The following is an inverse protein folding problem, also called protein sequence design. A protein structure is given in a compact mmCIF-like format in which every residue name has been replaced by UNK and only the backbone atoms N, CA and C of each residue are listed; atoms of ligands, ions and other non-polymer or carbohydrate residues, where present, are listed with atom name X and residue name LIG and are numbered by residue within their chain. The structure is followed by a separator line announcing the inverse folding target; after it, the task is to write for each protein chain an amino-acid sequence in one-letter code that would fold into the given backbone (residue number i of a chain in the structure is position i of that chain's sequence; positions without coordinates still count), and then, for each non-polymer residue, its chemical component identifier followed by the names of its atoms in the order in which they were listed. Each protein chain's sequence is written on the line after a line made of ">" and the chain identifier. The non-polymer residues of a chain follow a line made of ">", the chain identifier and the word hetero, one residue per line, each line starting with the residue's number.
data_IF_180958986787
#
_entry.id   IF_180958986787
#
_cell.length_a   1.000
_cell.length_b   1.000
_cell.length_c   1.000
_cell.angle_alpha   90.00
_cell.angle_beta   90.00
_cell.angle_gamma   90.00
#
_symmetry.space_group_name_H-M   'P 1'
#
loop_
_entity.id
_entity.type
_entity.pdbx_description
1 polymer ?
#
# COMPACT_ATOMS: atom_id res chain seq x y z
N UNK A 1 -30.91 -23.37 -12.22
CA UNK A 1 -31.57 -21.80 -11.98
C UNK A 1 -30.74 -21.59 -11.13
N UNK A 2 -30.59 -21.54 -9.43
CA UNK A 2 -30.21 -21.54 -8.60
C UNK A 2 -28.86 -21.36 -9.00
N UNK A 3 -27.70 -22.13 -9.58
CA UNK A 3 -26.51 -22.56 -10.42
C UNK A 3 -25.72 -20.85 -10.82
N UNK A 4 -26.50 -20.22 -11.97
CA UNK A 4 -26.07 -18.87 -12.66
C UNK A 4 -26.13 -17.93 -11.57
N UNK A 5 -27.64 -18.01 -11.26
CA UNK A 5 -27.80 -16.51 -10.05
C UNK A 5 -25.83 -16.87 -9.29
N UNK A 6 -26.13 -17.59 -8.19
CA UNK A 6 -24.74 -17.82 -8.01
C UNK A 6 -23.79 -17.73 -8.11
N UNK A 7 -23.26 -18.05 -9.71
CA UNK A 7 -21.85 -17.26 -10.30
C UNK A 7 -22.08 -16.13 -10.85
N UNK A 8 -23.00 -15.71 -10.87
CA UNK A 8 -23.29 -14.39 -11.35
C UNK A 8 -22.85 -13.48 -10.44
N UNK A 9 -23.69 -13.94 -8.95
CA UNK A 9 -23.50 -13.14 -7.61
C UNK A 9 -21.73 -13.11 -7.21
N UNK A 10 -21.60 -13.89 -7.14
CA UNK A 10 -19.59 -14.44 -7.01
C UNK A 10 -19.16 -13.68 -8.09
N UNK A 11 -19.57 -13.37 -9.33
CA UNK A 11 -18.44 -12.60 -10.15
C UNK A 11 -18.91 -11.12 -9.56
N UNK A 12 -20.19 -10.71 -9.49
CA UNK A 12 -20.17 -9.46 -8.71
C UNK A 12 -19.93 -9.21 -7.44
N UNK A 13 -19.66 -9.90 -6.29
CA UNK A 13 -18.86 -9.43 -5.18
C UNK A 13 -17.50 -9.73 -5.55
N UNK A 14 -16.69 -10.50 -6.33
CA UNK A 14 -15.59 -10.19 -7.03
C UNK A 14 -15.13 -8.75 -7.56
N UNK A 15 -15.97 -8.62 -8.38
CA UNK A 15 -15.80 -7.32 -8.90
C UNK A 15 -16.09 -5.70 -8.41
N UNK A 16 -17.31 -6.01 -7.03
CA UNK A 16 -16.75 -5.30 -6.03
C UNK A 16 -15.71 -4.82 -5.38
N UNK A 17 -15.13 -5.66 -4.89
CA UNK A 17 -13.56 -5.87 -4.11
C UNK A 17 -12.65 -5.15 -4.70
N UNK A 18 -12.43 -5.54 -6.66
CA UNK A 18 -11.66 -4.99 -7.11
C UNK A 18 -11.99 -3.43 -7.53
N UNK A 19 -13.11 -3.28 -7.35
CA UNK A 19 -13.69 -1.98 -7.58
C UNK A 19 -12.93 -1.22 -6.01
N UNK A 20 -13.44 -2.14 -5.07
CA UNK A 20 -13.11 -0.93 -3.79
C UNK A 20 -11.31 -1.22 -3.64
N UNK A 21 -10.57 -1.84 -4.34
CA UNK A 21 -8.88 -1.91 -4.08
C UNK A 21 -8.95 -0.56 -5.07
N UNK A 22 -9.25 -0.08 -6.16
CA UNK A 22 -9.38 0.59 -7.53
C UNK A 22 -9.60 1.92 -6.98
N UNK A 23 -10.81 2.26 -6.28
CA UNK A 23 -10.72 3.15 -5.48
C UNK A 23 -9.72 3.83 -4.66
N UNK A 24 -9.34 2.89 -3.36
CA UNK A 24 -8.24 3.03 -2.53
C UNK A 24 -7.08 3.81 -3.23
N UNK A 25 -6.76 2.80 -4.33
CA UNK A 25 -5.54 3.63 -5.10
C UNK A 25 -5.71 5.03 -5.64
N UNK A 26 -6.96 4.99 -6.06
CA UNK A 26 -7.25 6.50 -6.42
C UNK A 26 -7.35 7.69 -5.30
N UNK A 27 -7.32 7.43 -4.00
CA UNK A 27 -7.92 8.50 -3.08
C UNK A 27 -6.11 8.40 -2.29
N UNK A 28 -5.33 6.90 -2.11
CA UNK A 28 -3.70 7.48 -2.25
C UNK A 28 -2.95 7.92 -2.91
N UNK A 29 -3.18 8.44 -4.60
CA UNK A 29 -2.69 9.10 -5.58
C UNK A 29 -1.99 10.16 -4.97
N UNK A 30 -1.79 11.04 -4.27
CA UNK A 30 -0.82 12.19 -4.04
C UNK A 30 -0.42 11.75 -2.58
N UNK A 31 -0.64 10.64 -1.84
CA UNK A 31 0.34 10.24 -0.69
C UNK A 31 1.50 9.55 -1.05
N UNK A 32 2.71 10.16 -0.30
CA UNK A 32 3.53 10.18 -0.52
C UNK A 32 4.29 8.70 -0.25
N UNK A 33 5.22 7.94 -1.13
CA UNK A 33 5.57 6.55 -0.33
C UNK A 33 4.51 5.64 -0.79
N UNK A 34 3.35 6.12 -1.05
CA UNK A 34 2.38 4.49 -1.40
C UNK A 34 2.47 3.93 -2.29
N UNK A 35 2.61 2.59 -2.16
CA UNK A 35 2.42 1.44 -3.16
C UNK A 35 1.25 1.00 -3.52
N UNK A 36 0.13 0.71 -4.96
CA UNK A 36 -0.75 0.50 -5.07
C UNK A 36 -0.87 -1.10 -4.85
N UNK A 37 -2.38 -1.31 -4.02
CA UNK A 37 -2.58 -2.64 -3.86
C UNK A 37 -3.09 -2.74 -5.45
N UNK A 38 -3.08 -4.79 -5.87
CA UNK A 38 -3.25 -5.50 -6.64
C UNK A 38 -4.11 -6.34 -5.98
N UNK A 39 -5.07 -6.58 -7.50
CA UNK A 39 -6.13 -7.26 -7.17
C UNK A 39 -5.94 -8.64 -8.20
N UNK A 40 -5.70 -9.52 -8.54
CA UNK A 40 -5.66 -11.06 -9.56
C UNK A 40 -7.25 -12.03 -9.39
N UNK A 41 -7.83 -12.46 -9.92
CA UNK A 41 -8.63 -13.52 -10.34
C UNK A 41 -8.49 -14.67 -10.26
N UNK A 42 -8.60 -15.84 -9.63
CA UNK A 42 -8.58 -17.04 -10.09
C UNK A 42 -9.53 -17.65 -10.58
N UNK A 43 -9.54 -18.71 -11.39
CA UNK A 43 -10.68 -19.88 -11.83
C UNK A 43 -10.73 -20.53 -11.06
N UNK A 44 -11.63 -21.14 -10.15
CA UNK A 44 -11.95 -22.01 -9.22
C UNK A 44 -12.49 -22.71 -9.78
N UNK A 45 -12.89 -24.20 -9.90
CA UNK A 45 -13.35 -25.21 -10.35
C UNK A 45 -14.57 -25.70 -8.82
N UNK A 46 -15.56 -25.38 -8.96
CA UNK A 46 -16.86 -25.76 -8.07
C UNK A 46 -16.69 -27.69 -8.00
N UNK A 47 -16.71 -28.10 -7.38
CA UNK A 47 -16.83 -29.59 -7.35
C UNK A 47 -18.08 -30.24 -6.94
N UNK A 48 -18.20 -31.28 -7.55
CA UNK A 48 -19.97 -31.70 -7.81
C UNK A 48 -20.14 -32.80 -8.32
N UNK A 49 -21.53 -33.43 -7.72
CA UNK A 49 -21.65 -35.11 -8.75
C UNK A 49 -22.30 -34.11 -10.00
N UNK A 50 -21.75 -34.62 -11.65
CA UNK A 50 -22.23 -34.30 -12.51
C UNK A 50 -21.05 -33.68 -13.79
N UNK A 51 -21.37 -33.20 -14.50
CA UNK A 51 -20.27 -32.49 -15.48
C UNK A 51 -19.30 -31.52 -15.14
N UNK A 52 -18.12 -31.13 -14.97
CA UNK A 52 -17.20 -30.28 -14.64
C UNK A 52 -17.41 -28.86 -15.38
N UNK A 53 -18.33 -28.45 -15.66
CA UNK A 53 -18.83 -27.18 -16.11
C UNK A 53 -19.04 -26.13 -15.32
N UNK A 54 -18.50 -25.66 -14.13
CA UNK A 54 -18.67 -24.87 -13.20
C UNK A 54 -17.21 -24.39 -12.55
N UNK A 55 -17.29 -23.00 -12.74
CA UNK A 55 -15.78 -22.17 -12.63
C UNK A 55 -16.31 -21.40 -11.89
N UNK A 56 -16.15 -20.74 -10.58
CA UNK A 56 -15.97 -19.45 -9.89
C UNK A 56 -14.94 -18.70 -10.28
N UNK A 57 -15.00 -17.55 -9.94
CA UNK A 57 -13.69 -16.51 -9.81
C UNK A 57 -13.94 -16.21 -8.57
N UNK A 58 -12.57 -16.43 -7.90
CA UNK A 58 -11.99 -16.13 -6.08
C UNK A 58 -10.91 -15.58 -6.64
N UNK A 59 -10.99 -14.29 -5.99
CA UNK A 59 -9.98 -12.95 -5.56
C UNK A 59 -8.65 -14.27 -4.68
N UNK A 60 -7.43 -14.32 -5.17
CA UNK A 60 -6.66 -15.24 -5.14
C UNK A 60 -5.79 -14.64 -3.91
N UNK A 61 -5.42 -13.36 -4.42
CA UNK A 61 -4.28 -12.47 -4.00
C UNK A 61 -3.98 -11.30 -3.50
N UNK A 62 -4.40 -10.39 -2.74
CA UNK A 62 -3.86 -9.04 -2.50
C UNK A 62 -1.92 -8.76 -2.62
N UNK A 63 -2.11 -8.38 -3.79
CA UNK A 63 -0.52 -8.05 -4.13
C UNK A 63 -0.13 -6.76 -3.91
N UNK A 64 0.70 -6.07 -3.20
CA UNK A 64 1.35 -5.12 -3.47
C UNK A 64 2.21 -5.05 -4.63
N UNK A 65 2.12 -3.52 -5.65
CA UNK A 65 2.88 -3.27 -6.56
C UNK A 65 4.16 -2.64 -6.00
N UNK A 66 5.66 -2.78 -5.60
CA UNK A 66 6.90 -2.58 -5.67
C UNK A 66 7.45 -1.41 -6.32
N UNK A 67 6.94 -1.64 -7.87
CA UNK A 67 8.03 -0.53 -8.47
C UNK A 67 7.68 1.26 -8.02
N UNK A 68 8.74 1.55 -8.48
CA UNK A 68 9.28 2.85 -7.41
C UNK A 68 8.41 3.94 -8.18
N UNK A 69 8.17 4.47 -7.37
CA UNK A 69 7.17 6.23 -8.16
C UNK A 69 7.66 7.54 -8.36
N UNK A 70 7.43 8.41 -8.16
CA UNK A 70 8.51 9.47 -9.78
C UNK A 70 8.66 9.91 -8.03
N UNK A 71 10.06 10.70 -8.33
CA UNK A 71 10.83 11.14 -7.08
C UNK A 71 10.75 12.46 -7.37
N UNK A 72 10.11 13.27 -6.82
CA UNK A 72 10.26 15.15 -7.03
C UNK A 72 10.96 15.53 -5.75
N UNK A 73 11.49 16.71 -6.22
CA UNK A 73 12.96 17.80 -5.57
C UNK A 73 11.80 18.92 -4.93
N UNK A 74 11.66 18.19 -3.36
CA UNK A 74 10.84 19.92 -3.17
C UNK A 74 11.57 20.89 -1.89
N UNK A 75 13.09 20.22 -2.37
CA UNK A 75 13.88 21.50 -1.51
C UNK A 75 13.84 21.58 0.16
N UNK A 76 12.91 20.74 0.99
CA UNK A 76 13.22 20.74 2.17
C UNK A 76 13.80 19.39 2.95
N UNK A 77 14.90 20.04 3.67
CA UNK A 77 15.83 18.94 4.39
C UNK A 77 15.55 18.04 4.72
N UNK A 78 14.11 18.08 5.31
CA UNK A 78 13.25 16.77 6.38
C UNK A 78 12.69 15.71 5.48
N UNK A 79 12.48 16.17 3.59
CA UNK A 79 11.84 15.34 2.80
C UNK A 79 13.36 14.37 2.21
N UNK A 80 12.98 12.93 2.63
CA UNK A 80 13.73 12.02 1.83
C UNK A 80 13.18 11.01 1.11
N UNK A 81 13.66 10.64 -0.09
CA UNK A 81 13.41 9.83 -1.06
C UNK A 81 14.82 8.54 -0.75
N UNK A 82 14.31 6.92 -0.84
CA UNK A 82 15.08 6.09 -0.84
C UNK A 82 15.62 5.88 -2.60
N UNK A 83 16.40 5.89 -2.53
CA UNK A 83 17.14 5.32 -4.26
C UNK A 83 17.16 4.25 -4.60
N UNK A 84 16.23 3.64 -5.45
CA UNK A 84 15.98 2.13 -5.78
C UNK A 84 15.23 1.36 -4.62
N UNK A 85 15.60 -0.01 -4.52
CA UNK A 85 15.07 -0.64 -3.42
C UNK A 85 14.88 0.06 -1.58
N UNK A 86 14.39 -1.14 -1.00
CA UNK A 86 14.75 -0.53 0.32
C UNK A 86 13.35 0.31 1.24
N UNK A 87 13.38 0.79 2.61
CA UNK A 87 12.41 0.58 3.01
C UNK A 87 12.83 1.89 4.16
N UNK A 88 12.13 2.46 5.13
CA UNK A 88 12.41 3.06 6.24
C UNK A 88 11.37 2.75 7.30
N UNK A 89 12.51 2.25 8.28
CA UNK A 89 12.46 1.35 9.35
C UNK A 89 11.37 2.54 10.52
N UNK A 90 9.53 2.38 10.84
CA UNK A 90 9.30 2.73 11.33
C UNK A 90 8.51 2.57 13.43
N UNK A 91 8.02 2.75 13.51
CA UNK A 91 7.16 2.02 14.70
C UNK A 91 5.45 2.44 14.21
N UNK A 92 5.01 1.53 14.51
CA UNK A 92 3.48 1.41 14.43
C UNK A 92 2.46 1.92 15.92
N UNK A 93 1.22 2.19 16.03
CA UNK A 93 0.92 2.70 16.81
C UNK A 93 1.04 1.44 18.34
N UNK A 94 1.06 0.56 17.87
CA UNK A 94 1.24 -0.61 18.86
C UNK A 94 2.80 -0.96 19.52
N UNK A 95 3.26 0.09 18.70
CA UNK A 95 4.72 -0.13 19.06
C UNK A 95 5.72 -1.22 18.04
N UNK A 96 5.51 -1.64 17.43
CA UNK A 96 6.47 -2.54 16.50
C UNK A 96 6.89 -2.06 15.66
N UNK A 97 7.67 -2.89 14.75
CA UNK A 97 8.94 -2.38 13.61
C UNK A 97 7.94 -2.48 12.53
N UNK A 98 7.76 -1.49 11.60
CA UNK A 98 6.89 -1.52 10.39
C UNK A 98 7.94 -0.70 9.52
N UNK A 99 7.42 -0.69 7.97
CA UNK A 99 8.40 -0.34 7.27
C UNK A 99 7.69 0.50 6.10
N UNK A 100 8.24 1.76 5.85
CA UNK A 100 7.49 2.91 5.15
C UNK A 100 8.38 2.93 3.87
N UNK A 101 7.67 3.52 2.64
CA UNK A 101 8.67 4.42 1.35
C UNK A 101 8.52 6.24 1.65
N UNK A 102 7.69 6.44 2.43
CA UNK A 102 6.65 7.62 3.02
C UNK A 102 8.28 8.48 3.55
N UNK A 103 8.84 9.54 3.19
CA UNK A 103 9.89 10.01 3.42
C UNK A 103 10.02 11.65 3.61
N UNK A 104 8.27 12.49 4.12
CA UNK A 104 7.82 13.49 4.29
C UNK A 104 8.14 13.50 5.78
N UNK A 105 9.31 13.76 6.37
CA UNK A 105 9.51 13.53 8.07
C UNK A 105 9.17 14.87 8.10
N UNK A 106 9.13 15.14 9.33
CA UNK A 106 9.05 16.51 10.38
C UNK A 106 9.28 16.17 12.01
N UNK A 107 9.60 17.04 12.80
CA UNK A 107 10.08 16.72 14.05
C UNK A 107 8.84 17.38 14.87
N UNK A 108 8.41 16.34 15.78
CA UNK A 108 6.94 16.58 16.55
C UNK A 108 7.53 17.49 17.72
N UNK A 109 6.51 18.04 18.83
CA UNK A 109 7.14 18.57 19.86
C UNK A 109 8.14 17.95 21.26
N UNK A 110 7.83 16.80 20.88
CA UNK A 110 8.73 16.14 21.92
C UNK A 110 10.21 15.75 21.29
N UNK A 111 10.82 16.62 20.10
CA UNK A 111 11.85 16.06 19.24
C UNK A 111 12.09 14.78 18.30
N UNK A 112 10.79 14.36 18.82
CA UNK A 112 10.85 12.95 18.05
C UNK A 112 10.60 12.93 16.09
N UNK A 113 11.78 12.31 15.79
CA UNK A 113 10.98 12.28 13.94
C UNK A 113 10.32 11.48 13.72
N UNK A 114 8.94 12.19 12.90
CA UNK A 114 8.00 11.66 12.36
C UNK A 114 7.43 11.53 11.31
N UNK A 115 6.56 10.74 10.33
CA UNK A 115 6.24 10.75 9.19
C UNK A 115 5.29 11.42 8.76
N UNK A 116 5.00 12.48 7.61
CA UNK A 116 3.77 12.41 7.76
C UNK A 116 2.52 12.23 8.14
N UNK A 117 2.39 10.92 7.92
CA UNK A 117 1.15 10.58 8.78
C UNK A 117 1.37 9.80 10.20
N UNK A 118 1.96 10.17 10.47
CA UNK A 118 2.48 10.48 12.66
C UNK A 118 3.26 9.03 12.85
N UNK A 119 3.92 8.13 12.20
CA UNK A 119 4.75 7.45 12.53
C UNK A 119 6.23 7.73 12.70
N UNK A 120 6.67 6.87 14.23
CA UNK A 120 8.02 7.01 14.60
C UNK A 120 9.01 6.69 14.01
N UNK A 121 10.23 7.65 13.39
CA UNK A 121 10.97 6.90 12.94
C UNK A 121 12.11 6.19 13.47
N UNK A 122 12.50 4.92 13.50
CA UNK A 122 13.86 3.93 13.54
C UNK A 122 14.93 4.47 13.39
N UNK A 123 15.77 4.42 14.07
CA UNK A 123 17.06 4.71 13.94
C UNK A 123 17.98 2.93 14.83
N UNK A 124 19.03 3.17 14.80
CA UNK A 124 19.99 2.25 15.06
C UNK A 124 19.89 1.53 17.03
N UNK A 125 18.83 2.91 17.31
CA UNK A 125 18.80 2.87 19.14
C UNK A 125 17.20 2.56 19.31
N UNK A 126 16.15 2.43 18.64
CA UNK A 126 14.88 2.87 18.32
C UNK A 126 14.47 4.72 18.02
N UNK A 127 13.32 4.97 18.69
CA UNK A 127 13.07 5.60 18.11
C UNK A 127 13.69 6.89 18.00
N UNK A 128 14.03 8.04 17.15
CA UNK A 128 15.03 9.22 16.42
C UNK A 128 14.42 10.30 17.80
N UNK A 129 15.49 10.23 18.49
CA UNK A 129 14.95 11.52 19.50
C UNK A 129 16.07 12.74 19.36
N UNK A 130 15.64 13.74 18.79
CA UNK A 130 16.58 14.77 17.93
C UNK A 130 16.51 16.16 19.27
N UNK A 131 17.43 16.19 19.59
CA UNK A 131 17.97 17.46 20.65
C UNK A 131 17.92 18.97 20.01
N UNK A 132 17.22 19.77 20.94
CA UNK A 132 16.99 21.39 20.33
C UNK A 132 18.16 21.66 19.47
N UNK A 133 17.87 21.65 17.84
CA UNK A 133 18.75 22.60 17.02
C UNK A 133 18.25 23.79 16.33
N UNK A 134 19.45 24.11 15.66
CA UNK A 134 19.16 25.14 14.76
C UNK A 134 19.03 24.89 13.09
N UNK A 135 19.73 23.51 12.40
CA UNK A 135 19.50 22.91 11.55
C UNK A 135 19.68 21.52 11.57
N UNK A 136 18.59 20.42 11.31
CA UNK A 136 18.97 19.15 11.11
C UNK A 136 19.12 18.37 9.34
N UNK A 137 20.24 17.62 9.35
CA UNK A 137 20.86 17.22 7.94
C UNK A 137 20.13 15.76 7.98
N UNK A 138 20.22 15.36 6.81
CA UNK A 138 20.16 13.49 6.83
C UNK A 138 21.00 13.61 5.60
N UNK A 139 21.69 12.24 5.95
CA UNK A 139 23.01 11.95 5.11
C UNK A 139 22.83 10.75 3.99
N UNK A 140 22.96 10.58 3.02
CA UNK A 140 22.58 9.84 2.19
C UNK A 140 22.35 8.03 2.67
N UNK A 141 23.65 7.76 3.44
CA UNK A 141 23.28 6.74 4.48
C UNK A 141 22.35 6.68 5.16
N UNK A 142 21.69 7.23 5.97
CA UNK A 142 20.61 8.01 6.59
C UNK A 142 21.15 8.81 7.73
N UNK A 143 22.62 9.40 8.03
CA UNK A 143 23.20 9.63 9.31
C UNK A 143 22.07 11.02 9.55
N UNK A 144 21.76 11.05 10.65
CA UNK A 144 20.96 12.68 11.24
C UNK A 144 21.96 13.33 12.07
N UNK A 145 22.18 14.21 11.57
CA UNK A 145 23.35 14.92 11.88
C UNK A 145 22.35 16.47 12.08
N UNK A 146 22.71 17.30 13.41
CA UNK A 146 22.37 17.99 13.88
C UNK A 146 23.19 19.45 14.08
N UNK A 147 23.07 20.79 13.59
CA UNK A 147 23.91 22.07 14.13
C UNK A 147 23.27 22.49 15.47
N UNK A 148 23.89 22.24 16.64
CA UNK A 148 23.85 22.30 17.60
C UNK A 148 23.76 23.47 18.43
N UNK A 149 22.71 24.46 19.25
CA UNK A 149 22.01 25.48 19.27
C UNK A 149 23.46 26.25 19.98
N UNK A 150 24.31 27.44 19.74
CA UNK A 150 25.02 28.15 20.42
C UNK A 150 26.43 27.95 19.59
N UNK A 151 26.42 27.11 18.77
CA UNK A 151 27.72 26.54 17.74
C UNK A 151 27.67 27.30 16.42
N UNK A 152 29.22 27.35 15.67
CA UNK A 152 28.92 27.99 14.16
C UNK A 152 28.15 26.86 13.86
N UNK A 153 27.75 27.73 12.27
CA UNK A 153 27.36 26.65 11.22
C UNK A 153 28.06 25.62 10.68
N UNK A 154 29.40 25.41 11.15
CA UNK A 154 30.48 24.59 10.97
C UNK A 154 30.32 23.07 12.04
N UNK A 155 29.50 23.35 12.45
CA UNK A 155 30.01 22.43 13.96
C UNK A 155 28.42 21.52 13.21
N UNK A 156 29.05 20.48 13.14
CA UNK A 156 27.52 19.26 12.77
C UNK A 156 28.01 18.44 13.63
N UNK A 157 27.09 17.69 14.45
CA UNK A 157 27.19 16.83 15.26
C UNK A 157 25.99 15.55 15.02
N UNK A 158 26.66 14.49 14.84
CA UNK A 158 25.98 13.13 14.55
C UNK A 158 25.02 12.97 15.84
N UNK A 159 23.68 12.54 15.39
CA UNK A 159 22.87 12.29 16.55
C UNK A 159 22.42 10.71 16.73
N UNK A 160 22.25 10.44 15.93
CA UNK A 160 21.78 8.89 15.53
C UNK A 160 22.04 8.10 13.83
N UNK A 161 21.34 7.47 13.01
CA UNK A 161 21.42 7.01 11.97
C UNK A 161 20.16 6.09 11.75
N UNK A 162 19.45 6.25 10.38
CA UNK A 162 18.06 5.76 10.18
C UNK A 162 18.12 4.94 10.30
N UNK A 163 17.80 3.45 10.22
CA UNK A 163 17.39 2.21 10.35
C UNK A 163 16.89 2.12 8.88
N UNK A 164 17.49 2.08 7.60
CA UNK A 164 17.39 1.92 6.41
C UNK A 164 17.25 0.23 6.06
N UNK A 165 16.26 -0.55 5.50
CA UNK A 165 16.29 -1.98 5.11
C UNK A 165 15.67 -2.40 4.16
N UNK A 166 16.53 -3.29 3.31
CA UNK A 166 16.01 -4.03 2.06
C UNK A 166 15.29 -5.68 1.70
N UNK A 167 14.39 -5.73 2.57
CA UNK A 167 13.75 -7.44 3.20
C UNK A 167 13.28 -7.54 1.75
N UNK A 168 13.11 -8.97 1.80
CA UNK A 168 12.69 -9.42 0.31
C UNK A 168 11.16 -9.40 0.16
N UNK A 169 10.74 -8.68 -0.78
CA UNK A 169 9.64 -7.93 -1.11
C UNK A 169 8.40 -8.71 -1.47
N UNK A 170 8.68 -10.10 -1.72
CA UNK A 170 7.64 -11.37 -1.75
C UNK A 170 6.96 -12.22 0.00
N UNK A 171 8.08 -11.67 0.78
CA UNK A 171 7.54 -11.92 2.22
C UNK A 171 6.84 -10.32 2.81
N UNK A 172 6.54 -9.43 2.44
CA UNK A 172 5.99 -8.11 2.72
C UNK A 172 4.41 -8.38 2.67
N UNK A 173 3.57 -7.90 3.69
CA UNK A 173 2.45 -7.60 3.98
C UNK A 173 2.15 -6.21 4.29
N UNK A 174 1.59 -5.26 3.54
CA UNK A 174 0.60 -4.32 3.70
C UNK A 174 -0.65 -4.33 4.68
N UNK A 175 -0.30 -3.61 6.01
CA UNK A 175 -1.49 -3.60 6.75
C UNK A 175 -2.36 -2.46 6.47
N UNK A 176 -3.54 -2.60 7.06
CA UNK A 176 -4.59 -1.47 6.79
C UNK A 176 -4.26 -0.45 7.10
N UNK A 177 -3.19 0.00 7.72
CA UNK A 177 -2.13 1.73 8.15
C UNK A 177 -1.66 1.87 6.82
N UNK A 178 -1.27 0.89 5.80
CA UNK A 178 -0.19 1.07 4.59
C UNK A 178 0.94 1.15 5.19
N UNK A 179 1.38 0.52 6.15
CA UNK A 179 3.01 0.02 6.64
C UNK A 179 3.11 -1.35 6.00
N UNK A 180 4.42 -1.72 5.60
CA UNK A 180 4.29 -3.19 5.14
C UNK A 180 5.16 -3.50 6.65
N UNK A 181 4.85 -4.84 6.67
CA UNK A 181 5.32 -6.02 7.88
C UNK A 181 5.77 -7.11 6.69
N UNK A 182 6.70 -7.71 8.08
CA UNK A 182 7.21 -9.48 7.59
C UNK A 182 6.40 -10.12 8.32
N UNK A 183 6.70 -11.38 7.74
CA UNK A 183 5.66 -12.44 8.58
C UNK A 183 5.66 -12.53 9.98
N UNK A 184 4.96 -13.22 11.04
CA UNK A 184 5.46 -13.34 12.12
C UNK A 184 6.13 -12.38 12.82
N UNK A 185 6.24 -10.95 13.02
CA UNK A 185 6.27 -10.18 13.52
C UNK A 185 7.83 -9.77 13.74
N UNK A 186 8.91 -10.53 12.50
CA UNK A 186 10.16 -10.77 12.37
C UNK A 186 10.44 -9.12 11.73
N UNK A 187 11.89 -8.85 12.32
CA UNK A 187 12.61 -7.80 11.83
C UNK A 187 13.41 -7.69 11.04
N UNK A 188 13.72 -6.65 10.14
CA UNK A 188 14.08 -6.70 9.08
C UNK A 188 15.49 -6.20 9.20
N UNK A 189 16.64 -6.66 8.98
CA UNK A 189 18.19 -6.07 9.28
C UNK A 189 18.65 -4.76 8.62
N UNK A 190 19.22 -3.73 9.26
CA UNK A 190 19.91 -2.84 8.91
C UNK A 190 20.69 -3.37 7.47
N UNK A 191 20.37 -2.59 6.64
CA UNK A 191 21.00 -2.96 5.25
C UNK A 191 21.89 -0.92 4.76
N UNK A 192 22.95 -1.01 4.73
CA UNK A 192 24.11 -0.18 4.26
C UNK A 192 24.41 0.09 2.82
N UNK A 193 24.43 -0.14 2.41
CA UNK A 193 23.72 -0.24 0.64
C UNK A 193 22.42 0.20 0.61
N UNK A 194 21.24 0.23 1.30
CA UNK A 194 20.19 1.37 1.28
C UNK A 194 20.72 2.98 1.25
N UNK A 195 20.44 3.47 0.23
CA UNK A 195 20.78 5.17 -0.25
C UNK A 195 19.31 5.90 0.10
N UNK A 196 19.50 7.24 0.85
CA UNK A 196 18.46 7.92 0.62
C UNK A 196 19.06 9.48 -0.30
N UNK A 197 18.12 10.26 -0.48
CA UNK A 197 18.57 11.85 -1.58
C UNK A 197 17.91 12.63 -0.44
N UNK A 198 18.26 13.35 0.33
CA UNK A 198 17.36 14.98 1.13
C UNK A 198 16.94 15.70 -0.02
N UNK A 199 16.09 16.37 0.51
CA UNK A 199 15.48 17.44 -0.35
C UNK A 199 14.38 16.74 -1.46
N UNK A 200 13.65 15.37 -1.48
CA UNK A 200 13.18 14.65 -2.68
C UNK A 200 12.17 14.16 -1.96
N UNK A 201 11.15 13.65 -2.65
CA UNK A 201 10.07 12.76 -1.99
C UNK A 201 9.69 11.94 -3.24
N UNK A 202 8.97 10.62 -2.59
CA UNK A 202 9.09 9.48 -3.65
C UNK A 202 7.45 9.59 -3.26
N UNK A 203 6.97 10.21 -5.07
CA UNK A 203 5.55 9.87 -5.40
C UNK A 203 5.00 8.48 -5.01
N UNK A 204 3.21 8.46 -4.98
CA UNK A 204 2.78 7.73 -5.48
C UNK A 204 2.93 6.56 -6.21
N UNK A 205 3.15 5.03 -6.46
CA UNK A 205 2.75 4.79 -7.71
C UNK A 205 2.44 4.34 -8.99
N UNK A 206 0.78 4.78 -8.43
CA UNK A 206 -0.65 4.91 -8.78
C UNK A 206 -0.55 5.71 -9.86
N UNK A 207 -1.15 5.11 -11.48
CA UNK A 207 -1.13 5.95 -12.41
C UNK A 207 -3.13 6.16 -12.28
N UNK A 208 -3.42 7.92 -12.30
CA UNK A 208 -4.54 8.20 -12.41
C UNK A 208 -5.47 7.79 -13.62
N UNK A 209 -4.77 7.85 -14.59
CA UNK A 209 -5.75 7.79 -15.65
C UNK A 209 -5.61 6.39 -16.22
N UNK A 210 -5.35 5.08 -15.31
CA UNK A 210 -5.19 3.71 -15.46
C UNK A 210 -6.59 3.58 -14.62
N UNK A 211 -5.95 3.89 -13.55
CA UNK A 211 -7.00 4.05 -12.09
C UNK A 211 -8.21 3.72 -12.97
N UNK A 212 -8.54 5.13 -13.19
CA UNK A 212 -9.77 5.95 -13.46
C UNK A 212 -10.60 4.90 -14.87
N UNK A 213 -10.17 4.67 -16.04
CA UNK A 213 -10.33 4.08 -17.08
C UNK A 213 -10.88 2.62 -16.26
N UNK A 214 -10.30 1.70 -15.41
CA UNK A 214 -9.91 0.34 -14.45
C UNK A 214 -11.44 0.54 -13.87
N UNK A 215 -11.91 1.67 -12.93
CA UNK A 215 -13.04 1.77 -12.75
C UNK A 215 -13.95 2.24 -13.41
N UNK A 216 -14.08 2.46 -14.82
CA UNK A 216 -14.98 2.38 -15.32
C UNK A 216 -15.35 0.80 -16.08
N UNK A 217 -14.06 0.33 -16.34
CA UNK A 217 -14.27 -1.16 -16.33
C UNK A 217 -15.14 -2.23 -15.56
N UNK A 218 -14.77 -2.15 -14.64
CA UNK A 218 -15.18 -2.91 -13.27
C UNK A 218 -16.51 -2.23 -13.18
N UNK A 219 -17.53 -1.03 -13.70
CA UNK A 219 -18.87 -0.64 -13.24
C UNK A 219 -19.93 -0.87 -14.33
N UNK A 220 -19.16 -1.61 -15.23
CA UNK A 220 -19.62 -1.85 -16.04
C UNK A 220 -19.91 -3.91 -16.39
N UNK A 221 -18.94 -4.03 -15.98
CA UNK A 221 -18.59 -5.34 -15.40
C UNK A 221 -19.57 -5.61 -14.47
N UNK A 222 -19.79 -5.19 -13.80
CA UNK A 222 -20.17 -5.55 -12.55
C UNK A 222 -21.98 -5.10 -12.83
N UNK A 223 -22.39 -3.92 -13.46
CA UNK A 223 -23.90 -3.85 -14.75
C UNK A 223 -23.94 -4.95 -14.94
N UNK A 224 -23.12 -6.18 -16.28
CA UNK A 224 -23.37 -6.95 -16.67
C UNK A 224 -23.95 -8.05 -15.81
N UNK A 225 -22.92 -8.41 -14.89
CA UNK A 225 -23.23 -9.40 -13.79
C UNK A 225 -25.03 -9.32 -13.48
N UNK A 226 -24.81 -7.98 -12.63
CA UNK A 226 -26.31 -7.41 -12.55
C UNK A 226 -27.14 -7.91 -13.28
N UNK A 227 -27.32 -7.61 -14.42
CA UNK A 227 -28.28 -7.60 -15.47
C UNK A 227 -28.38 -9.15 -15.83
N UNK A 228 -27.20 -9.98 -15.77
CA UNK A 228 -27.55 -11.75 -16.59
C UNK A 228 -28.41 -12.33 -14.48
N UNK A 229 -27.62 -11.64 -13.52
CA UNK A 229 -29.39 -11.95 -12.30
C UNK A 229 -30.57 -12.02 -12.44
N UNK A 230 -30.94 -10.79 -13.13
CA UNK A 230 -32.10 -10.02 -13.42
C UNK A 230 -32.70 -10.97 -14.92
N UNK A 231 -31.69 -10.82 -15.92
CA UNK A 231 -32.41 -12.11 -16.48
C UNK A 231 -32.57 -13.71 -16.22
N UNK A 232 -31.68 -14.12 -15.27
CA UNK A 232 -31.81 -15.69 -14.91
C UNK A 232 -33.20 -15.60 -14.20
N UNK A 233 -33.55 -14.06 -13.39
CA UNK A 233 -35.12 -14.50 -12.45
C UNK A 233 -36.26 -13.98 -13.45
N UNK A 234 -35.92 -13.25 -14.65
CA UNK A 234 -37.15 -13.38 -15.54
C UNK A 234 -36.97 -14.50 -16.64
N UNK A 235 -36.50 -15.61 -16.87
CA UNK A 235 -36.80 -16.99 -17.09
C UNK A 235 -37.00 -18.10 -16.39
N UNK A 236 -36.98 -17.66 -14.95
CA UNK A 236 -37.51 -18.22 -13.98
C UNK A 236 -38.57 -18.24 -13.70
N UNK A 237 -39.15 -16.65 -13.81
CA UNK A 237 -40.72 -16.56 -13.99
C UNK A 237 -41.15 -16.80 -15.02
N UNK A 238 -41.50 -17.07 -15.86
CA UNK A 238 -41.37 -17.35 -17.30
C UNK A 238 -41.56 -18.80 -17.50
N UNK A 239 -40.48 -19.44 -17.22
CA UNK A 239 -41.02 -20.92 -16.79
C UNK A 239 -41.77 -21.44 -15.77
N UNK A 240 -42.31 -20.67 -14.49
CA UNK A 240 -42.88 -21.13 -13.83
C UNK A 240 -44.23 -20.98 -14.05
N UNK A 241 -44.91 -19.85 -14.96
CA UNK A 241 -45.90 -19.29 -15.88
C UNK A 241 -46.43 -20.71 -16.74
N UNK A 242 -45.53 -20.70 -17.24
CA UNK A 242 -45.26 -22.27 -18.16
C UNK A 242 -46.10 -23.33 -17.71
N UNK A 243 -45.47 -23.77 -16.33
CA UNK A 243 -46.25 -24.57 -15.17
C UNK A 243 -47.02 -24.61 -14.65
N UNK A 244 -47.79 -23.58 -14.84
CA UNK A 244 -48.81 -23.40 -14.06
C UNK A 244 -50.18 -23.60 -15.43
N UNK A 245 -49.59 -23.66 -16.40
CA UNK A 245 -50.94 -23.39 -17.57
C UNK A 245 -51.26 -24.56 -17.98
N UNK A 246 -50.30 -25.63 -17.76
CA UNK A 246 -50.21 -26.95 -18.30
C UNK A 246 -50.92 -28.07 -16.82
#
# INVERSE_FOLDING_TARGET
>A
MDEMIYLAMTGAKQTEIAQSINSNNLANISTTGFRADLHSFSSVPIDGPGVESRVNAVVESYGTDFTTGAVMATGRDLDVALQGRGFIAVQDAEGNEAYTRAGDLHLDTGGLLRTGAGHLVLGDGGPLAIPPNNSLLIGGDGTVSVQPIGQGPETLAIVDRMKLVDPDTTRLSKGADGLFRLPDGEVAAANSEVRVTSGSLEQSNVNVAKTLVNMIELSRQYEMQINVIKTSKEDADAAAQMMRIG
#
